data_IF_528388387430
#
_entry.id   IF_528388387430
#
_cell.length_a   1.000
_cell.length_b   1.000
_cell.length_c   1.000
_cell.angle_alpha   90.00
_cell.angle_beta   90.00
_cell.angle_gamma   90.00
#
_symmetry.space_group_name_H-M   'P 1'
#
loop_
_entity.id
_entity.type
_entity.pdbx_description
1 polymer ?
#
# COMPACT_ATOMS: atom_id res chain seq x y z
N UNK A 1 -9.41 -36.68 2.01
CA UNK A 1 -10.36 -36.97 3.35
C UNK A 1 -11.61 -37.03 2.69
N UNK A 2 -12.93 -37.57 3.55
CA UNK A 2 -14.11 -38.07 2.80
C UNK A 2 -14.18 -36.39 3.20
N UNK A 3 -15.44 -36.23 1.97
CA UNK A 3 -16.25 -34.89 2.28
C UNK A 3 -16.64 -34.45 3.64
N UNK A 4 -16.50 -33.26 3.94
CA UNK A 4 -17.22 -32.98 5.37
C UNK A 4 -18.57 -33.82 5.45
N UNK A 5 -18.64 -34.86 6.67
CA UNK A 5 -19.99 -34.98 6.70
C UNK A 5 -20.87 -34.06 7.09
N UNK A 6 -22.14 -34.75 6.53
CA UNK A 6 -23.53 -34.23 6.02
C UNK A 6 -23.85 -33.47 7.59
N UNK A 7 -23.46 -34.27 8.40
CA UNK A 7 -23.70 -33.52 9.92
C UNK A 7 -23.00 -32.91 10.82
N UNK A 8 -22.13 -32.20 9.92
CA UNK A 8 -20.82 -31.48 10.47
C UNK A 8 -21.14 -30.23 9.96
N UNK A 9 -21.54 -28.89 10.65
CA UNK A 9 -22.36 -27.53 9.72
C UNK A 9 -20.53 -27.14 9.74
N UNK A 10 -20.75 -26.47 8.25
CA UNK A 10 -19.50 -25.80 7.67
C UNK A 10 -19.54 -24.43 9.01
N UNK A 11 -18.25 -24.36 9.02
CA UNK A 11 -17.54 -23.12 10.06
C UNK A 11 -18.62 -23.32 11.83
N UNK A 12 -18.92 -24.46 12.45
CA UNK A 12 -19.28 -24.44 13.47
C UNK A 12 -20.75 -24.08 13.15
N UNK A 13 -21.41 -23.91 12.34
CA UNK A 13 -23.00 -23.35 11.90
C UNK A 13 -22.72 -21.67 11.85
N UNK A 14 -21.60 -21.03 11.91
CA UNK A 14 -21.62 -19.82 11.61
C UNK A 14 -22.24 -19.38 10.20
N UNK A 15 -23.18 -18.48 10.14
CA UNK A 15 -23.28 -17.78 9.02
C UNK A 15 -21.91 -17.23 8.37
N UNK A 16 -21.43 -17.18 7.31
CA UNK A 16 -19.93 -17.09 7.03
C UNK A 16 -20.28 -16.14 5.63
N UNK A 17 -20.31 -14.65 5.34
CA UNK A 17 -20.04 -14.10 3.72
C UNK A 17 -18.88 -14.14 3.92
N UNK A 18 -18.05 -14.68 2.55
CA UNK A 18 -17.06 -13.66 1.92
C UNK A 18 -17.02 -12.80 1.19
N UNK A 19 -16.79 -11.92 1.32
CA UNK A 19 -16.64 -10.77 0.36
C UNK A 19 -15.34 -10.22 -0.20
N UNK A 20 -15.17 -9.93 -1.84
CA UNK A 20 -14.10 -9.75 -2.49
C UNK A 20 -14.25 -10.01 -4.12
N UNK A 21 -12.97 -9.75 -4.29
CA UNK A 21 -13.08 -9.88 -5.93
C UNK A 21 -11.39 -10.13 -6.19
N UNK A 22 -11.48 -12.07 -6.49
CA UNK A 22 -10.70 -12.62 -6.89
C UNK A 22 -9.37 -12.36 -7.76
N UNK A 23 -9.70 -11.61 -8.97
CA UNK A 23 -9.10 -11.00 -9.77
C UNK A 23 -8.33 -9.85 -9.38
N UNK A 24 -8.19 -9.17 -8.23
CA UNK A 24 -7.57 -8.53 -7.29
C UNK A 24 -6.21 -9.23 -7.01
N UNK A 25 -5.31 -8.53 -5.84
CA UNK A 25 -4.34 -9.00 -5.24
C UNK A 25 -4.25 -10.53 -4.77
N UNK A 26 -3.28 -11.43 -5.16
CA UNK A 26 -3.64 -12.61 -4.36
C UNK A 26 -2.74 -12.31 -3.11
N UNK A 27 -2.78 -13.09 -1.83
CA UNK A 27 -2.45 -12.96 -0.83
C UNK A 27 -1.12 -12.75 -0.77
N UNK A 28 -0.26 -12.19 -0.01
CA UNK A 28 1.21 -12.17 0.25
C UNK A 28 1.80 -12.98 1.11
N UNK A 29 2.69 -13.96 0.27
CA UNK A 29 3.52 -14.91 0.88
C UNK A 29 2.73 -16.33 1.40
N UNK A 30 1.18 -16.23 0.61
CA UNK A 30 0.86 -17.47 0.76
C UNK A 30 0.49 -17.65 -0.33
N UNK A 31 -0.56 -19.12 -0.39
CA UNK A 31 -1.21 -19.62 -1.67
C UNK A 31 -3.05 -19.10 -1.57
N UNK A 32 -3.48 -18.30 -2.73
CA UNK A 32 -5.04 -18.67 -2.50
C UNK A 32 -5.63 -19.61 -2.54
N UNK A 33 -6.74 -19.34 -1.80
CA UNK A 33 -7.84 -20.86 -1.54
C UNK A 33 -8.35 -22.30 -2.76
N UNK A 34 -8.03 -21.46 -3.68
CA UNK A 34 -8.52 -22.22 -5.00
C UNK A 34 -7.30 -22.51 -5.85
N UNK A 35 -6.09 -22.60 -5.33
CA UNK A 35 -5.28 -23.18 -5.55
C UNK A 35 -5.02 -25.18 -5.23
N UNK A 36 -5.15 -25.68 -5.94
CA UNK A 36 -5.43 -27.49 -5.21
C UNK A 36 -3.88 -27.53 -5.56
N UNK A 37 -3.49 -27.90 -4.63
CA UNK A 37 -1.86 -28.16 -4.57
C UNK A 37 -1.25 -29.30 -5.10
N UNK A 38 -1.99 -30.69 -5.48
CA UNK A 38 -1.22 -31.61 -5.84
C UNK A 38 -1.42 -31.59 -7.38
N UNK A 39 -2.77 -30.79 -8.29
CA UNK A 39 -3.21 -30.68 -9.52
C UNK A 39 -2.02 -29.34 -10.22
N UNK A 40 -2.21 -28.24 -9.30
CA UNK A 40 -2.12 -26.74 -9.61
C UNK A 40 -0.28 -26.48 -9.42
N UNK A 41 0.39 -27.19 -8.29
CA UNK A 41 1.80 -26.71 -8.05
C UNK A 41 2.76 -27.84 -8.90
N UNK A 42 3.86 -27.29 -9.78
CA UNK A 42 4.92 -27.96 -10.48
C UNK A 42 5.53 -28.55 -8.55
N UNK A 43 6.59 -29.51 -9.64
CA UNK A 43 7.19 -30.97 -8.57
C UNK A 43 8.36 -29.29 -7.48
N UNK A 44 8.99 -28.63 -7.73
CA UNK A 44 9.61 -28.13 -7.31
C UNK A 44 8.78 -27.41 -6.49
N UNK A 45 7.52 -26.07 -6.58
CA UNK A 45 6.75 -25.76 -6.08
C UNK A 45 6.05 -26.79 -4.86
N UNK A 46 6.22 -27.78 -4.53
CA UNK A 46 5.92 -28.77 -3.50
C UNK A 46 6.58 -28.92 -3.08
N UNK A 47 7.67 -28.93 -3.70
CA UNK A 47 9.02 -29.20 -2.65
C UNK A 47 9.16 -28.15 -1.56
N UNK A 48 9.14 -27.08 -2.52
CA UNK A 48 9.15 -25.94 -1.79
C UNK A 48 8.51 -25.50 -0.54
N UNK A 49 6.90 -25.87 -0.65
CA UNK A 49 5.83 -26.15 0.04
C UNK A 49 5.94 -27.24 1.05
N UNK A 50 6.25 -28.24 0.74
CA UNK A 50 6.88 -28.78 1.82
C UNK A 50 8.12 -28.41 3.02
N UNK A 51 8.90 -28.12 2.21
CA UNK A 51 10.24 -27.36 2.99
C UNK A 51 9.67 -26.06 4.40
N UNK A 52 8.61 -25.56 3.50
CA UNK A 52 8.45 -24.04 4.70
C UNK A 52 7.27 -24.57 5.91
N UNK A 53 6.38 -25.54 5.64
CA UNK A 53 5.19 -26.13 6.27
C UNK A 53 5.55 -27.02 7.17
N UNK A 54 5.14 -27.15 8.29
CA UNK A 54 5.28 -28.36 8.93
C UNK A 54 3.75 -29.35 9.08
N UNK A 55 4.38 -30.91 9.68
CA UNK A 55 3.15 -31.45 8.51
C UNK A 55 1.54 -31.00 8.65
N UNK A 56 1.33 -30.87 10.24
CA UNK A 56 -0.25 -29.99 10.29
C UNK A 56 -0.02 -28.85 9.82
N UNK A 57 0.55 -27.98 9.33
CA UNK A 57 0.19 -27.04 8.43
C UNK A 57 -0.42 -27.04 7.03
N UNK A 58 0.29 -28.45 6.50
CA UNK A 58 -0.29 -28.81 5.25
C UNK A 58 -1.98 -29.17 5.09
N UNK A 59 -2.37 -29.62 6.15
CA UNK A 59 -3.64 -30.52 6.87
C UNK A 59 -4.34 -29.33 6.64
N UNK A 60 -4.11 -28.02 7.56
CA UNK A 60 -4.87 -26.81 7.49
C UNK A 60 -5.47 -26.10 5.87
N UNK A 61 -4.46 -26.56 5.26
CA UNK A 61 -4.41 -26.01 3.86
C UNK A 61 -5.34 -26.31 2.82
N UNK A 62 -5.25 -27.87 3.04
CA UNK A 62 -6.63 -28.56 2.57
C UNK A 62 -7.80 -28.78 2.75
N UNK A 63 -8.00 -28.39 4.45
CA UNK A 63 -9.17 -27.98 4.83
C UNK A 63 -9.87 -26.65 4.40
N UNK A 64 -8.96 -25.85 4.40
CA UNK A 64 -9.28 -24.33 3.86
C UNK A 64 -9.96 -24.42 2.53
N UNK A 65 -9.38 -25.13 1.20
CA UNK A 65 -9.34 -25.40 -0.17
C UNK A 65 -11.00 -26.02 -0.16
N UNK A 66 -11.24 -27.36 0.68
CA UNK A 66 -12.46 -28.01 0.34
C UNK A 66 -13.49 -27.19 1.46
N UNK A 67 -13.43 -25.97 2.11
CA UNK A 67 -14.21 -25.30 2.94
C UNK A 67 -14.45 -24.58 2.07
N UNK A 68 -13.57 -23.69 1.20
CA UNK A 68 -13.82 -23.05 0.74
C UNK A 68 -14.62 -23.12 -0.94
N UNK A 69 -14.60 -24.51 -1.70
CA UNK A 69 -14.82 -25.38 -2.31
C UNK A 69 -16.33 -25.31 -2.21
N UNK A 70 -16.78 -25.86 -0.34
CA UNK A 70 -18.01 -26.17 -0.19
C UNK A 70 -18.98 -24.71 0.02
N UNK A 71 -18.42 -23.16 0.50
CA UNK A 71 -18.90 -22.17 0.67
C UNK A 71 -19.19 -21.33 -0.53
N UNK A 72 -18.35 -21.67 -1.74
CA UNK A 72 -18.40 -20.92 -3.02
C UNK A 72 -19.07 -21.75 -3.79
N UNK A 73 -20.09 -22.96 -3.29
CA UNK A 73 -20.94 -23.52 -4.22
C UNK A 73 -22.74 -22.37 -4.42
N UNK A 74 -22.59 -21.62 -3.56
CA UNK A 74 -23.24 -20.49 -3.97
C UNK A 74 -22.96 -19.12 -4.03
N UNK A 75 -22.66 -18.69 -5.21
CA UNK A 75 -22.02 -17.26 -5.32
C UNK A 75 -22.76 -16.19 -5.85
N UNK A 76 -23.26 -14.77 -5.28
CA UNK A 76 -23.91 -13.78 -6.06
C UNK A 76 -22.55 -12.52 -6.58
N UNK A 77 -22.55 -12.81 -7.80
CA UNK A 77 -22.11 -11.45 -8.11
C UNK A 77 -22.83 -10.09 -8.42
N UNK A 78 -21.69 -9.16 -7.56
CA UNK A 78 -22.25 -7.96 -8.21
C UNK A 78 -21.70 -7.27 -9.44
N UNK A 79 -22.86 -7.10 -10.28
CA UNK A 79 -22.72 -6.49 -11.78
C UNK A 79 -22.32 -5.11 -12.19
N UNK A 80 -22.59 -4.32 -10.91
CA UNK A 80 -22.89 -2.71 -11.35
C UNK A 80 -21.31 -2.27 -10.38
N UNK A 81 -20.13 -1.42 -11.36
CA UNK A 81 -19.38 -1.23 -11.37
C UNK A 81 -19.48 0.42 -10.27
N UNK A 82 -20.17 0.69 -8.91
CA UNK A 82 -20.46 2.10 -8.76
C UNK A 82 -19.02 2.57 -8.26
N UNK A 83 -17.88 2.45 -8.48
CA UNK A 83 -16.74 3.60 -8.31
C UNK A 83 -16.81 3.97 -9.71
N UNK A 84 -17.12 3.44 -10.47
CA UNK A 84 -16.68 3.83 -12.24
C UNK A 84 -17.91 4.58 -12.55
N UNK A 85 -18.86 4.36 -11.68
CA UNK A 85 -20.82 4.45 -11.89
C UNK A 85 -20.81 5.97 -13.28
N UNK A 86 -19.84 6.93 -12.71
CA UNK A 86 -20.30 8.49 -13.29
C UNK A 86 -18.96 8.26 -14.69
N UNK A 87 -18.51 6.96 -15.10
CA UNK A 87 -17.95 6.88 -16.37
C UNK A 87 -18.28 5.46 -16.90
N UNK A 88 -19.24 5.50 -17.31
CA UNK A 88 -19.49 3.72 -17.87
C UNK A 88 -18.59 3.27 -18.92
N UNK A 89 -17.79 4.41 -19.69
CA UNK A 89 -16.86 3.88 -20.99
C UNK A 89 -15.42 3.51 -19.82
N UNK A 90 -15.48 4.24 -18.84
CA UNK A 90 -13.78 3.40 -18.07
C UNK A 90 -14.39 2.02 -16.90
N UNK A 91 -15.58 2.18 -16.55
CA UNK A 91 -16.08 0.98 -15.64
C UNK A 91 -15.98 -0.07 -17.18
N UNK A 92 -16.43 0.13 -17.91
CA UNK A 92 -16.09 -1.40 -19.26
C UNK A 92 -14.74 -1.37 -19.39
N UNK A 93 -13.80 -0.34 -19.87
CA UNK A 93 -12.44 -0.98 -19.47
C UNK A 93 -12.00 -1.42 -18.55
N UNK A 94 -11.98 -0.88 -17.13
CA UNK A 94 -11.86 -2.19 -15.90
C UNK A 94 -12.09 -3.49 -16.00
N UNK A 95 -13.25 -3.87 -16.57
CA UNK A 95 -14.01 -5.06 -16.94
C UNK A 95 -12.69 -5.83 -17.90
N UNK A 96 -12.66 -5.24 -18.84
CA UNK A 96 -11.77 -6.29 -19.75
C UNK A 96 -9.83 -6.09 -19.00
N UNK A 97 -9.87 -5.21 -18.38
CA UNK A 97 -8.86 -4.93 -17.71
C UNK A 97 -8.58 -6.32 -16.39
N UNK A 98 -10.20 -6.53 -15.87
CA UNK A 98 -10.01 -7.47 -14.82
C UNK A 98 -9.93 -8.55 -15.17
N UNK A 99 -10.53 -9.46 -16.13
CA UNK A 99 -10.12 -10.54 -17.64
C UNK A 99 -8.67 -10.64 -17.68
N UNK A 100 -8.11 -9.76 -17.38
CA UNK A 100 -6.14 -10.19 -18.45
C UNK A 100 -6.34 -9.45 -19.26
N UNK A 101 -7.25 -9.07 -19.84
CA UNK A 101 -7.34 -8.55 -21.36
C UNK A 101 -6.44 -7.17 -21.55
N UNK A 102 -5.29 -7.36 -21.48
CA UNK A 102 -4.33 -5.94 -22.14
C UNK A 102 -3.72 -6.05 -23.26
N UNK A 103 -4.52 -6.48 -23.90
CA UNK A 103 -4.16 -6.90 -26.24
C UNK A 103 -3.45 -5.09 -26.25
N UNK A 104 -1.94 -4.96 -26.61
CA UNK A 104 -1.19 -4.06 -27.17
C UNK A 104 -1.98 -2.97 -28.05
N UNK A 105 -3.17 -3.24 -28.59
CA UNK A 105 -3.67 -2.83 -29.65
C UNK A 105 -5.03 -2.84 -29.41
N UNK A 106 -5.25 -3.11 -27.99
CA UNK A 106 -6.81 -3.48 -27.50
C UNK A 106 -7.46 -2.07 -26.48
N UNK A 107 -8.24 -1.59 -26.42
CA UNK A 107 -8.88 -0.28 -26.01
C UNK A 107 -8.58 0.00 -24.25
N UNK A 108 -8.03 -1.09 -23.72
CA UNK A 108 -7.37 -0.97 -22.45
C UNK A 108 -5.81 -0.05 -22.80
N UNK A 109 -5.17 -0.72 -23.69
CA UNK A 109 -3.91 -0.17 -23.84
C UNK A 109 -3.68 1.29 -24.64
N UNK A 110 -5.08 1.50 -25.42
CA UNK A 110 -5.63 2.75 -26.01
C UNK A 110 -5.73 3.79 -25.08
N UNK A 111 -6.59 3.44 -23.64
CA UNK A 111 -7.01 4.19 -22.40
C UNK A 111 -5.72 4.27 -21.96
N UNK A 112 -4.72 3.70 -21.53
CA UNK A 112 -3.47 3.69 -20.75
C UNK A 112 -2.85 5.06 -21.32
N UNK A 113 -2.43 4.75 -22.85
CA UNK A 113 -1.48 5.51 -23.85
C UNK A 113 -2.00 7.00 -23.55
N UNK A 114 -3.82 7.01 -23.79
CA UNK A 114 -4.55 8.48 -23.70
C UNK A 114 -4.53 8.89 -22.44
N UNK A 115 -3.80 8.29 -21.44
CA UNK A 115 -3.94 8.76 -19.71
C UNK A 115 -2.11 9.11 -20.00
N UNK A 116 -1.37 8.86 -20.75
CA UNK A 116 0.28 9.04 -20.52
C UNK A 116 0.57 10.40 -20.96
N UNK A 117 1.15 10.99 -20.10
CA UNK A 117 2.15 12.39 -20.35
C UNK A 117 3.35 12.27 -20.08
N UNK A 118 3.84 12.40 -21.43
CA UNK A 118 5.42 12.35 -21.40
C UNK A 118 6.18 13.23 -21.22
N UNK A 119 6.09 14.88 -21.16
CA UNK A 119 6.89 15.63 -20.54
C UNK A 119 6.60 15.73 -19.06
N UNK A 120 7.60 16.51 -18.55
CA UNK A 120 7.69 16.85 -17.57
C UNK A 120 6.36 17.78 -16.88
N UNK A 121 6.16 18.98 -18.50
CA UNK A 121 5.45 19.96 -18.31
C UNK A 121 3.91 19.39 -18.58
N UNK A 122 3.58 18.65 -19.12
CA UNK A 122 2.16 17.97 -19.16
C UNK A 122 2.08 17.03 -18.25
N UNK A 123 2.57 16.17 -17.25
CA UNK A 123 2.21 15.82 -16.58
C UNK A 123 1.97 16.72 -14.79
N UNK A 124 2.60 17.85 -14.89
CA UNK A 124 2.54 18.94 -14.19
C UNK A 124 1.33 19.68 -14.63
N UNK A 125 1.09 19.81 -15.87
CA UNK A 125 -0.30 20.60 -15.94
C UNK A 125 -1.88 19.43 -15.57
N UNK A 126 -1.68 18.32 -15.92
CA UNK A 126 -2.24 16.89 -15.51
C UNK A 126 -2.45 16.79 -14.36
N UNK A 127 -1.41 16.74 -13.20
CA UNK A 127 -1.57 16.90 -11.64
C UNK A 127 -2.33 17.85 -11.53
N UNK A 128 -1.97 19.36 -12.11
CA UNK A 128 -2.40 20.61 -11.81
C UNK A 128 -3.38 21.09 -11.63
N UNK A 129 -4.38 20.17 -12.94
CA UNK A 129 -5.81 20.16 -13.57
C UNK A 129 -6.46 18.57 -12.18
N UNK A 130 -5.95 18.04 -12.52
CA UNK A 130 -6.71 17.07 -11.18
C UNK A 130 -6.99 17.32 -10.13
N UNK A 131 -5.76 18.07 -9.40
CA UNK A 131 -5.66 18.67 -8.29
C UNK A 131 -6.71 19.86 -7.45
N UNK A 132 -7.56 20.68 -8.70
CA UNK A 132 -8.66 21.46 -8.82
C UNK A 132 -9.52 21.15 -8.10
N UNK A 133 -10.17 19.67 -8.26
CA UNK A 133 -11.24 18.78 -7.80
C UNK A 133 -10.57 18.16 -6.82
N UNK A 134 -9.75 17.49 -6.45
CA UNK A 134 -9.52 16.20 -5.67
C UNK A 134 -8.74 16.76 -4.39
N UNK A 135 -8.89 16.15 -3.36
CA UNK A 135 -7.97 16.30 -2.48
C UNK A 135 -7.10 15.94 -2.11
N UNK A 136 -6.03 15.89 -1.34
CA UNK A 136 -4.55 15.60 -1.07
C UNK A 136 -4.54 14.28 -1.08
N UNK A 137 -5.83 13.87 -0.07
CA UNK A 137 -6.56 11.98 0.58
C UNK A 137 -7.33 11.39 -0.55
N UNK A 138 -7.41 11.86 -1.37
CA UNK A 138 -8.18 11.51 -2.32
C UNK A 138 -7.12 11.37 -4.14
N UNK A 139 -5.92 11.49 -3.73
CA UNK A 139 -5.00 11.49 -4.63
C UNK A 139 -4.04 10.43 -4.27
N UNK A 140 -3.54 9.79 -5.28
CA UNK A 140 -2.16 8.50 -4.94
C UNK A 140 -1.28 8.40 -5.83
N UNK A 141 0.07 8.49 -5.66
CA UNK A 141 1.21 8.32 -6.28
C UNK A 141 1.09 6.34 -5.83
N UNK A 142 0.66 5.53 -6.97
CA UNK A 142 0.80 4.39 -6.66
C UNK A 142 1.84 3.45 -7.43
N UNK A 143 2.72 2.85 -6.32
CA UNK A 143 4.25 2.20 -6.83
C UNK A 143 4.11 0.55 -6.18
N UNK A 144 4.77 -0.11 -7.23
CA UNK A 144 4.83 -1.44 -7.23
C UNK A 144 5.46 -1.94 -5.74
N UNK A 145 6.61 -0.95 -4.78
CA UNK A 145 7.64 -1.45 -3.96
C UNK A 145 7.63 -0.41 -2.56
N UNK A 146 8.11 -0.72 -1.37
CA UNK A 146 8.02 -0.28 -0.76
C UNK A 146 9.29 0.99 -0.85
N UNK A 147 10.09 0.45 -1.34
CA UNK A 147 11.55 1.10 -2.02
C UNK A 147 11.43 2.22 -2.84
N UNK A 148 10.58 1.88 -4.21
CA UNK A 148 9.98 2.85 -4.26
C UNK A 148 8.83 4.08 -3.68
N UNK A 149 8.19 3.44 -2.92
CA UNK A 149 7.26 4.40 -2.21
C UNK A 149 8.41 5.29 -1.59
N UNK A 150 9.26 5.15 -0.28
CA UNK A 150 10.54 5.91 -0.23
C UNK A 150 10.97 6.74 -1.45
N UNK A 151 11.48 6.07 -2.48
CA UNK A 151 11.99 7.11 -3.45
C UNK A 151 11.19 7.94 -3.52
N UNK A 152 10.08 7.85 -4.47
CA UNK A 152 8.82 9.37 -4.80
C UNK A 152 8.24 10.29 -3.20
N UNK A 153 8.16 9.57 -2.24
CA UNK A 153 8.10 10.41 -1.08
C UNK A 153 9.38 11.27 -0.72
N UNK A 154 10.44 10.75 -0.98
CA UNK A 154 11.72 11.74 -0.82
C UNK A 154 11.39 12.86 -2.02
N UNK A 155 11.59 11.99 -3.16
CA UNK A 155 11.45 13.27 -4.44
C UNK A 155 10.55 14.43 -4.02
N UNK A 156 9.41 14.12 -3.85
CA UNK A 156 7.97 15.08 -3.46
C UNK A 156 8.42 16.12 -2.60
N UNK A 157 9.13 15.41 -1.26
CA UNK A 157 9.20 16.20 -0.81
C UNK A 157 10.73 16.93 -0.53
N UNK A 158 11.47 16.71 -1.38
CA UNK A 158 12.70 17.69 -1.73
C UNK A 158 12.26 18.73 -2.85
N UNK A 159 11.22 18.56 -3.52
CA UNK A 159 10.36 19.32 -4.13
C UNK A 159 9.70 20.71 -3.57
N UNK A 160 8.84 19.97 -2.26
CA UNK A 160 8.04 20.95 -1.50
C UNK A 160 9.43 21.59 -0.21
N UNK A 161 10.52 21.42 -0.09
CA UNK A 161 11.53 21.58 0.53
C UNK A 161 11.85 23.31 -0.29
N UNK A 162 12.52 22.79 -1.61
CA UNK A 162 12.96 23.46 -3.07
C UNK A 162 11.76 24.61 -3.04
N UNK A 163 10.27 24.49 -3.11
CA UNK A 163 9.47 25.34 -3.16
C UNK A 163 9.35 26.22 -1.98
N UNK A 164 9.28 25.58 -0.91
CA UNK A 164 9.40 26.61 0.21
C UNK A 164 10.55 27.49 0.30
N UNK A 165 12.00 27.05 0.45
CA UNK A 165 12.85 28.10 -0.31
C UNK A 165 12.68 29.10 -1.11
N UNK A 166 12.18 28.91 -2.08
CA UNK A 166 11.77 29.82 -2.88
C UNK A 166 10.48 30.79 -2.81
N UNK A 167 9.68 30.78 -1.58
CA UNK A 167 9.09 31.15 -1.07
C UNK A 167 9.61 31.78 0.53
N UNK A 168 10.11 31.83 0.89
CA UNK A 168 11.36 31.90 1.88
C UNK A 168 10.34 31.72 3.44
N UNK A 169 10.07 30.64 3.38
CA UNK A 169 9.15 30.04 4.08
C UNK A 169 9.65 28.83 4.95
N UNK A 170 10.06 28.67 5.85
CA UNK A 170 10.72 27.76 6.54
C UNK A 170 10.44 26.18 6.47
N UNK A 171 12.17 25.98 6.05
CA UNK A 171 12.00 24.25 5.68
C UNK A 171 11.18 22.96 6.19
N UNK A 172 10.89 22.45 5.11
CA UNK A 172 9.73 20.99 6.10
C UNK A 172 10.43 20.28 6.71
N UNK A 173 9.88 19.83 7.66
CA UNK A 173 10.65 18.78 8.76
C UNK A 173 10.80 17.39 8.37
N UNK A 174 11.79 16.99 8.33
CA UNK A 174 12.25 15.12 8.33
C UNK A 174 12.48 14.59 9.45
N UNK A 175 11.42 13.81 10.11
CA UNK A 175 11.63 13.41 11.46
C UNK A 175 12.23 11.71 11.16
N UNK A 176 13.75 11.66 11.72
CA UNK A 176 14.79 10.26 11.57
C UNK A 176 14.09 9.48 12.87
N UNK A 177 13.73 7.96 12.86
CA UNK A 177 13.34 7.08 13.93
C UNK A 177 14.76 7.15 14.97
N UNK A 178 14.20 7.20 16.17
CA UNK A 178 15.14 6.45 17.06
C UNK A 178 15.63 5.51 17.32
N UNK A 179 16.92 4.78 17.04
CA UNK A 179 17.41 3.72 17.04
C UNK A 179 18.11 2.95 17.97
N UNK A 180 17.95 2.25 18.63
CA UNK A 180 19.17 1.52 19.19
C UNK A 180 18.73 -0.33 18.90
N UNK A 181 20.59 -0.50 19.63
CA UNK A 181 20.85 -1.92 19.05
C UNK A 181 21.50 -2.14 20.76
N UNK A 182 20.68 -3.39 20.94
CA UNK A 182 21.26 -4.07 22.59
C UNK A 182 21.60 -2.84 23.52
N UNK A 183 20.01 -2.00 23.34
CA UNK A 183 19.92 -0.97 24.46
C UNK A 183 20.92 0.42 24.15
N UNK A 184 21.94 0.60 23.50
CA UNK A 184 22.49 1.66 23.26
C UNK A 184 22.49 2.19 21.78
N UNK A 185 22.85 3.54 21.43
CA UNK A 185 22.49 3.87 20.26
C UNK A 185 23.53 3.33 19.07
N UNK A 186 23.49 3.09 17.64
CA UNK A 186 24.28 2.28 17.10
C UNK A 186 25.42 3.45 16.52
N UNK A 187 26.23 2.96 16.16
CA UNK A 187 27.43 3.51 15.22
C UNK A 187 26.99 4.52 13.96
N UNK A 188 27.35 5.66 13.66
CA UNK A 188 27.09 6.63 12.83
C UNK A 188 26.71 5.37 11.87
N UNK A 189 27.85 4.61 10.85
CA UNK A 189 27.67 3.83 9.78
C UNK A 189 26.20 2.67 10.00
N UNK A 190 26.25 2.22 10.95
CA UNK A 190 24.93 1.45 11.35
C UNK A 190 23.87 2.25 11.21
N UNK A 191 24.03 3.61 11.70
CA UNK A 191 22.51 4.32 12.34
C UNK A 191 21.95 4.74 10.66
N UNK A 192 23.20 5.01 9.99
CA UNK A 192 23.26 5.47 8.41
C UNK A 192 22.64 4.47 7.30
N UNK A 193 22.85 3.10 7.76
CA UNK A 193 22.51 2.14 6.55
C UNK A 193 20.98 1.58 7.07
N UNK A 194 20.46 1.49 8.60
CA UNK A 194 19.02 1.20 9.21
C UNK A 194 18.15 2.33 8.69
N UNK A 195 18.81 3.63 8.78
CA UNK A 195 17.60 4.67 8.49
C UNK A 195 17.62 4.80 6.62
N UNK A 196 18.04 4.00 6.02
CA UNK A 196 17.70 4.04 4.44
C UNK A 196 16.62 2.92 4.17
N UNK A 197 16.35 1.81 5.02
CA UNK A 197 15.09 0.92 5.28
C UNK A 197 14.29 1.72 4.98
N UNK A 198 12.91 1.12 3.86
CA UNK A 198 12.05 1.58 3.73
C UNK A 198 11.17 0.42 5.02
N UNK A 199 9.63 1.24 5.47
CA UNK A 199 8.57 0.19 6.44
C UNK A 199 8.09 -0.88 5.95
N UNK A 200 8.91 -2.14 6.44
CA UNK A 200 8.79 -3.41 5.75
C UNK A 200 8.72 -4.29 7.73
N UNK A 201 8.47 -5.53 7.23
CA UNK A 201 8.32 -6.78 8.26
C UNK A 201 10.02 -6.57 9.19
N UNK A 202 10.71 -6.20 8.69
CA UNK A 202 12.10 -5.82 8.84
C UNK A 202 12.09 -4.17 9.89
N UNK A 203 11.65 -3.69 9.68
CA UNK A 203 11.62 -2.19 10.59
C UNK A 203 9.88 -2.36 11.64
N UNK A 204 9.29 -3.29 11.88
CA UNK A 204 7.90 -3.56 11.93
C UNK A 204 6.94 -2.80 11.73
N UNK A 205 7.44 -2.11 10.12
CA UNK A 205 6.33 -1.45 9.45
C UNK A 205 6.28 -0.11 9.08
N UNK A 206 7.40 0.43 10.46
CA UNK A 206 7.91 1.78 10.82
C UNK A 206 8.78 2.14 9.63
N UNK A 207 8.17 3.22 9.17
CA UNK A 207 9.36 4.05 8.29
C UNK A 207 10.49 4.95 8.99
N UNK A 208 11.44 4.52 9.17
CA UNK A 208 12.60 4.96 9.32
C UNK A 208 12.70 6.60 9.03
N UNK A 209 11.80 7.54 8.32
CA UNK A 209 11.95 8.60 8.12
C UNK A 209 10.46 9.44 7.87
N UNK A 210 10.19 9.61 8.52
CA UNK A 210 8.41 10.35 8.22
C UNK A 210 8.80 11.86 8.17
N UNK A 211 8.33 12.25 6.44
CA UNK A 211 7.98 13.39 6.32
C UNK A 211 7.03 14.21 7.10
N UNK A 212 6.79 15.81 7.21
CA UNK A 212 6.11 16.10 8.37
C UNK A 212 6.05 17.65 7.84
N UNK A 213 4.84 18.26 7.51
CA UNK A 213 4.38 19.46 7.26
C UNK A 213 3.30 19.48 7.49
N UNK A 214 2.41 20.69 7.98
CA UNK A 214 1.19 20.68 7.71
C UNK A 214 0.36 21.02 6.44
N UNK A 215 -0.53 20.29 6.33
CA UNK A 215 -0.96 19.77 5.32
C UNK A 215 -0.82 18.52 4.61
N UNK A 216 0.21 17.71 4.69
CA UNK A 216 0.65 16.36 4.53
C UNK A 216 -0.43 15.22 4.48
N UNK A 217 -0.76 14.73 3.37
CA UNK A 217 -1.66 13.92 3.98
C UNK A 217 -0.59 12.23 4.47
N UNK A 218 -1.25 11.46 5.96
CA UNK A 218 -0.55 10.72 6.27
C UNK A 218 -1.33 9.41 6.86
N UNK A 219 -0.99 8.24 7.03
CA UNK A 219 -1.67 7.33 6.72
C UNK A 219 -1.56 6.54 8.48
N UNK A 220 -2.41 6.03 8.71
CA UNK A 220 -2.02 5.19 10.62
C UNK A 220 -1.50 3.98 9.70
N UNK A 221 -0.43 3.39 11.03
CA UNK A 221 0.46 2.24 10.29
C UNK A 221 -0.26 0.98 11.47
N UNK A 222 -0.83 1.80 12.78
CA UNK A 222 -1.17 0.66 13.82
C UNK A 222 -2.79 0.65 14.33
N UNK A 223 -2.96 0.01 15.13
CA UNK A 223 -4.52 0.43 15.84
C UNK A 223 -4.19 0.75 16.86
N UNK A 224 -4.49 2.29 17.09
CA UNK A 224 -4.26 2.75 18.17
C UNK A 224 -5.52 3.60 19.02
N UNK A 225 -6.61 3.09 18.17
CA UNK A 225 -8.19 3.54 19.56
C UNK A 225 -8.91 2.99 18.37
N UNK A 226 -9.17 1.18 17.90
CA UNK A 226 -10.64 0.88 17.11
C UNK A 226 -11.75 1.32 17.53
N UNK A 227 -12.00 1.68 18.77
CA UNK A 227 -13.28 2.11 19.66
C UNK A 227 -13.74 3.59 18.98
N UNK A 228 -12.50 4.29 18.38
CA UNK A 228 -12.36 5.41 17.60
C UNK A 228 -12.05 5.28 16.03
N UNK A 229 -12.40 4.25 15.59
CA UNK A 229 -12.35 4.06 14.30
C UNK A 229 -10.82 4.44 13.84
N UNK A 230 -9.63 4.39 14.28
CA UNK A 230 -8.65 4.83 14.06
C UNK A 230 -7.95 3.43 14.35
N UNK A 231 -7.59 2.95 13.17
CA UNK A 231 -7.53 1.96 12.42
C UNK A 231 -5.82 2.01 11.76
N UNK A 232 -5.15 0.49 11.19
CA UNK A 232 -4.23 0.70 10.24
C UNK A 232 -4.89 0.92 8.85
N UNK A 233 -4.90 1.97 8.09
CA UNK A 233 -5.03 1.98 7.16
C UNK A 233 -5.98 3.19 7.34
N UNK A 234 -6.23 3.91 8.11
CA UNK A 234 -6.71 5.30 8.12
C UNK A 234 -6.05 6.79 8.09
N UNK A 235 -6.81 7.33 7.27
CA UNK A 235 -5.90 8.48 6.42
C UNK A 235 -6.37 9.81 7.12
N UNK A 236 -5.48 10.76 7.41
CA UNK A 236 -5.66 12.03 8.07
C UNK A 236 -4.80 12.81 7.15
N UNK A 237 -5.02 14.26 7.16
CA UNK A 237 -3.80 15.61 7.29
C UNK A 237 -3.46 16.14 8.78
N UNK A 238 -2.46 16.11 8.39
CA UNK A 238 -1.40 17.01 9.42
C UNK A 238 -1.43 17.95 9.45
N UNK A 239 -1.88 18.66 10.95
CA UNK A 239 -2.75 20.12 11.19
C UNK A 239 -1.63 20.69 12.38
N UNK A 240 -0.95 19.80 12.48
CA UNK A 240 -0.09 20.19 13.94
C UNK A 240 0.91 19.41 14.48
N UNK A 241 2.41 20.53 14.55
CA UNK A 241 3.30 19.32 15.03
C UNK A 241 3.71 20.17 16.34
N UNK A 242 4.30 19.75 17.45
CA UNK A 242 5.03 20.15 18.96
C UNK A 242 5.95 19.31 18.76
N UNK A 243 7.28 19.90 19.66
CA UNK A 243 8.18 19.53 20.27
C UNK A 243 8.06 19.73 21.23
N UNK A 244 9.60 18.99 22.20
CA UNK A 244 9.72 19.31 23.32
C UNK A 244 10.39 20.60 23.18
N UNK A 245 10.83 21.43 24.44
CA UNK A 245 11.06 22.83 24.73
C UNK A 245 12.58 23.11 24.24
N UNK A 246 13.62 22.02 24.25
CA UNK A 246 14.74 21.95 23.84
C UNK A 246 15.26 20.84 22.33
N UNK A 247 14.31 21.00 21.79
CA UNK A 247 14.26 20.75 20.19
C UNK A 247 15.61 22.02 19.74
N UNK A 248 16.33 21.06 18.80
CA UNK A 248 16.97 21.51 17.89
C UNK A 248 16.97 20.86 16.79
N UNK A 249 17.29 21.75 15.53
CA UNK A 249 17.46 21.01 14.15
C UNK A 249 18.55 20.90 13.44
N UNK A 250 19.02 19.79 12.48
CA UNK A 250 20.03 20.04 12.06
C UNK A 250 19.29 20.46 10.62
N UNK A 251 19.90 21.10 9.86
CA UNK A 251 19.53 21.45 8.02
C UNK A 251 20.46 19.93 7.34
N UNK A 252 19.55 19.64 6.07
CA UNK A 252 20.13 18.68 4.87
C UNK A 252 19.33 18.54 3.74
N UNK A 253 20.35 18.33 2.88
CA UNK A 253 19.90 18.32 1.46
C UNK A 253 19.30 17.20 1.34
N UNK A 254 18.04 17.24 1.03
CA UNK A 254 17.43 16.07 0.74
C UNK A 254 17.65 15.23 -0.54
N UNK A 255 18.14 15.69 -1.48
CA UNK A 255 18.95 14.99 -2.58
C UNK A 255 19.17 16.19 -3.49
N UNK A 256 20.00 16.05 -3.86
CA UNK A 256 21.14 16.56 -4.99
C UNK A 256 20.43 16.53 -6.22
N UNK A 257 19.73 16.15 -7.16
CA UNK A 257 19.06 16.05 -8.13
C UNK A 257 17.67 17.27 -8.05
N UNK A 258 17.34 17.93 -6.30
CA UNK A 258 16.82 18.61 -6.51
C UNK A 258 17.22 20.13 -5.98
N UNK A 259 17.92 20.86 -6.34
CA UNK A 259 18.65 22.33 -5.82
C UNK A 259 17.73 22.59 -4.79
N UNK A 260 18.47 22.99 -3.72
CA UNK A 260 18.00 24.16 -2.85
C UNK A 260 16.82 22.63 -1.64
N UNK A 261 16.64 21.53 -2.04
CA UNK A 261 15.82 20.92 -1.40
C UNK A 261 16.61 20.74 0.45
N UNK A 262 16.55 21.57 1.17
CA UNK A 262 16.68 21.26 2.69
C UNK A 262 15.46 21.24 3.18
N UNK A 263 15.88 20.14 4.27
CA UNK A 263 14.94 19.95 5.33
C UNK A 263 15.62 20.14 6.89
N UNK A 264 14.95 20.12 7.88
CA UNK A 264 15.07 20.39 9.13
C UNK A 264 14.74 18.95 9.57
N UNK A 265 15.68 18.11 10.21
CA UNK A 265 15.78 17.50 10.98
C UNK A 265 16.04 17.28 12.27
N UNK A 266 14.94 17.48 13.43
CA UNK A 266 14.85 17.29 14.68
C UNK A 266 16.17 16.38 15.80
N UNK A 267 16.46 16.68 16.67
CA UNK A 267 17.26 15.78 17.27
C UNK A 267 16.60 14.78 18.30
N UNK A 268 15.10 15.21 18.29
CA UNK A 268 14.52 14.26 19.23
C UNK A 268 13.28 14.24 18.78
N UNK A 269 12.42 13.20 18.68
CA UNK A 269 10.94 12.84 18.30
C UNK A 269 9.82 14.14 18.69
N UNK A 270 9.18 14.63 17.71
CA UNK A 270 7.78 15.59 17.92
C UNK A 270 7.34 14.73 19.57
N UNK A 271 6.80 15.48 20.37
CA UNK A 271 6.16 15.13 21.28
C UNK A 271 4.37 14.78 20.74
N UNK A 272 3.99 15.41 19.91
CA UNK A 272 2.55 15.40 19.34
C UNK A 272 2.69 15.46 17.73
N UNK A 273 1.87 15.03 17.08
CA UNK A 273 1.43 15.78 15.88
C UNK A 273 -0.02 15.38 15.74
N UNK A 274 -1.16 16.07 15.51
CA UNK A 274 -2.20 16.31 15.24
C UNK A 274 -2.61 16.14 13.93
N UNK A 275 -3.53 15.17 13.84
CA UNK A 275 -4.21 14.92 12.38
C UNK A 275 -5.49 14.99 12.24
N UNK A 276 -5.87 15.75 11.33
CA UNK A 276 -7.60 15.79 10.66
C UNK A 276 -7.71 14.39 10.33
N UNK A 277 -8.44 13.83 10.82
CA UNK A 277 -9.18 12.80 10.07
C UNK A 277 -10.90 12.88 9.76
N UNK A 278 -10.78 12.74 8.61
CA UNK A 278 -12.59 12.92 8.12
C UNK A 278 -12.94 11.82 8.50
N UNK A 279 -12.62 11.14 8.57
CA UNK A 279 -13.83 9.73 9.13
C UNK A 279 -14.52 9.85 10.19
N UNK A 280 -13.64 11.27 10.96
CA UNK A 280 -13.98 11.31 12.50
C UNK A 280 -15.22 12.98 12.35
N UNK A 281 -15.60 13.33 11.34
CA UNK A 281 -15.85 14.36 11.25
C UNK A 281 -17.62 14.46 11.93
N UNK A 282 -18.04 14.96 12.53
CA UNK A 282 -19.30 14.96 13.22
C UNK A 282 -19.50 14.42 14.48
N UNK A 283 -18.25 13.87 15.42
CA UNK A 283 -18.17 13.70 16.46
C UNK A 283 -18.40 15.05 17.17
N UNK A 284 -19.08 14.23 18.49
CA UNK A 284 -19.47 15.88 19.53
C UNK A 284 -18.35 16.04 20.43
N UNK A 285 -17.75 15.20 21.11
CA UNK A 285 -16.17 15.46 21.75
C UNK A 285 -15.08 15.41 20.67
N UNK A 286 -14.12 15.99 21.44
CA UNK A 286 -12.30 15.90 21.49
C UNK A 286 -12.23 14.16 21.80
N UNK A 287 -11.16 13.80 20.76
CA UNK A 287 -10.57 12.70 21.86
C UNK A 287 -9.36 12.96 22.86
N UNK A 288 -9.25 12.09 23.69
CA UNK A 288 -7.89 12.85 24.81
C UNK A 288 -6.72 13.45 24.37
N UNK A 289 -6.17 14.61 24.73
CA UNK A 289 -4.66 15.13 24.39
C UNK A 289 -4.99 16.01 22.98
N UNK A 290 -5.67 16.40 22.80
CA UNK A 290 -5.96 17.08 21.83
C UNK A 290 -6.82 18.55 22.58
N UNK A 291 -6.26 19.48 22.42
CA UNK A 291 -6.50 20.80 22.31
C UNK A 291 -8.27 21.10 21.98
N UNK A 292 -8.82 22.14 22.74
CA UNK A 292 -9.98 22.40 22.21
C UNK A 292 -10.44 23.67 20.77
N UNK A 293 -8.97 23.88 20.87
CA UNK A 293 -8.95 24.71 19.71
C UNK A 293 -8.90 24.09 18.06
N UNK A 294 -9.02 22.89 18.17
CA UNK A 294 -8.38 21.63 16.87
C UNK A 294 -10.36 21.58 16.62
N UNK A 295 -10.60 21.07 15.50
CA UNK A 295 -11.66 20.29 15.08
C UNK A 295 -12.18 18.79 16.01
N UNK A 296 -13.03 18.43 16.47
CA UNK A 296 -13.09 16.84 16.99
C UNK A 296 -12.64 15.82 16.16
N UNK A 297 -13.02 16.32 15.14
CA UNK A 297 -12.03 15.18 13.73
C UNK A 297 -10.42 15.16 14.20
N UNK A 298 -9.97 15.68 15.00
CA UNK A 298 -8.32 15.51 15.20
C UNK A 298 -8.12 14.75 16.08
N UNK A 299 -6.93 14.03 16.01
CA UNK A 299 -6.10 13.11 16.66
C UNK A 299 -5.04 13.26 17.03
N UNK A 300 -4.27 13.11 18.91
CA UNK A 300 -3.15 13.33 18.87
C UNK A 300 -1.94 12.23 18.27
N UNK A 301 -1.31 11.97 17.80
CA UNK A 301 -0.41 10.85 17.45
C UNK A 301 0.84 11.19 18.05
N UNK A 302 1.14 10.19 19.03
CA UNK A 302 2.01 10.39 19.74
C UNK A 302 3.73 9.21 19.18
N UNK A 303 5.18 9.25 19.34
CA UNK A 303 5.97 8.08 18.98
C UNK A 303 5.72 7.24 20.10
N UNK A 304 5.84 5.75 19.30
CA UNK A 304 5.43 4.21 20.48
C UNK A 304 6.74 3.89 19.97
N UNK A 305 7.05 2.93 20.55
CA UNK A 305 8.13 1.93 20.66
C UNK A 305 7.75 0.81 19.77
N UNK A 306 8.44 0.45 19.05
CA UNK A 306 8.55 -0.86 18.06
C UNK A 306 9.72 -2.13 18.66
N UNK A 307 9.81 -3.12 19.23
CA UNK A 307 11.05 -4.39 19.26
C UNK A 307 10.46 -5.52 18.00
N UNK A 308 11.91 -6.00 18.17
CA UNK A 308 11.86 -7.28 17.26
C UNK A 308 12.21 -6.92 16.13
N UNK A 309 13.13 -5.52 15.82
CA UNK A 309 13.29 -5.06 14.15
C UNK A 309 14.14 -5.69 14.36
N UNK A 310 14.58 -6.46 12.82
CA UNK A 310 16.06 -7.43 12.39
C UNK A 310 15.98 -6.99 10.88
N UNK A 311 17.19 -6.47 10.66
CA UNK A 311 17.68 -6.32 9.28
C UNK A 311 18.95 -8.06 9.04
N UNK A 312 18.66 -8.34 7.61
CA UNK A 312 19.57 -9.74 7.24
C UNK A 312 20.72 -9.05 6.55
N UNK A 313 21.43 -9.16 6.40
CA UNK A 313 22.46 -8.45 5.62
C UNK A 313 23.39 -9.48 5.07
N UNK A 314 23.51 -9.77 4.05
CA UNK A 314 24.71 -10.94 3.59
C UNK A 314 26.12 -10.78 4.00
N UNK A 315 26.92 -11.98 4.31
CA UNK A 315 27.94 -12.19 5.19
C UNK A 315 28.94 -11.36 4.19
N UNK A 316 30.13 -10.46 4.86
CA UNK A 316 31.01 -9.79 4.54
C UNK A 316 32.44 -10.78 4.14
N UNK A 317 32.11 -12.35 4.20
CA UNK A 317 33.15 -13.03 4.49
C UNK A 317 32.30 -14.35 3.74
N UNK A 318 32.95 -14.09 2.13
CA UNK A 318 32.35 -15.31 1.18
C UNK A 318 32.60 -16.78 1.54
N UNK A 319 33.48 -17.11 2.74
CA UNK A 319 33.77 -18.15 3.21
C UNK A 319 32.52 -18.65 4.00
N UNK A 320 32.41 -17.66 5.21
CA UNK A 320 31.03 -17.72 5.91
C UNK A 320 29.29 -18.12 5.33
N UNK A 321 28.95 -19.04 5.51
CA UNK A 321 27.64 -19.17 4.62
C UNK A 321 26.50 -18.73 5.41
N UNK A 322 26.54 -18.03 6.48
CA UNK A 322 25.27 -17.83 7.17
C UNK A 322 25.20 -16.14 7.14
N UNK A 323 24.16 -15.43 6.56
CA UNK A 323 24.15 -13.99 7.17
C UNK A 323 23.77 -13.67 8.03
N UNK A 324 24.42 -12.64 8.26
CA UNK A 324 24.55 -11.28 9.62
C UNK A 324 23.02 -10.66 10.15
N UNK A 325 22.69 -11.30 11.18
CA UNK A 325 21.51 -10.66 11.21
C UNK A 325 21.82 -8.99 12.63
N UNK A 326 21.13 -8.12 12.27
CA UNK A 326 21.52 -6.73 12.97
C UNK A 326 19.66 -6.90 13.65
N UNK A 327 19.79 -6.97 14.90
CA UNK A 327 18.67 -6.96 15.83
C UNK A 327 18.54 -5.74 16.36
N UNK A 328 17.62 -4.78 16.13
CA UNK A 328 17.46 -3.81 16.80
C UNK A 328 15.79 -3.08 17.43
N UNK A 329 15.68 -2.40 18.17
CA UNK A 329 14.51 -1.76 18.27
C UNK A 329 14.58 0.11 17.77
N UNK A 330 13.25 -0.22 17.40
CA UNK A 330 12.96 1.69 17.76
C UNK A 330 11.77 2.63 18.11
N UNK A 331 12.09 3.99 18.14
CA UNK A 331 10.50 4.13 18.54
C UNK A 331 10.52 5.65 17.62
N UNK A 332 8.85 6.15 16.82
CA UNK A 332 8.44 6.43 15.59
C UNK A 332 7.28 6.91 16.04
N UNK A 333 7.08 7.60 14.86
CA UNK A 333 5.65 7.98 15.25
C UNK A 333 4.58 7.16 14.18
N UNK A 334 3.35 6.32 14.92
CA UNK A 334 2.86 5.64 14.25
C UNK A 334 1.94 5.88 12.80
N UNK A 335 2.54 6.67 11.90
CA UNK A 335 2.14 7.04 10.66
C UNK A 335 2.81 7.13 9.47
N UNK A 336 2.42 6.67 8.25
CA UNK A 336 3.63 7.02 6.99
C UNK A 336 2.52 8.19 6.29
N UNK A 337 3.35 8.89 5.29
CA UNK A 337 3.17 9.58 4.63
C UNK A 337 2.31 8.78 3.08
N UNK A 338 0.57 9.72 3.05
CA UNK A 338 0.05 8.71 2.38
C UNK A 338 -0.19 9.62 1.12
N UNK A 339 0.83 10.41 0.85
CA UNK A 339 0.79 10.89 -1.21
C UNK A 339 1.12 9.60 -2.06
N UNK A 340 1.94 8.90 -1.40
CA UNK A 340 2.65 7.69 -1.85
C UNK A 340 2.59 6.24 -1.30
N UNK A 341 1.89 5.20 -2.38
CA UNK A 341 1.61 3.90 -1.25
C UNK A 341 1.43 3.11 -2.59
N UNK A 342 2.10 1.62 -2.31
CA UNK A 342 2.25 0.45 -2.68
C UNK A 342 0.93 -0.28 -3.12
N UNK A 343 0.58 -1.10 -4.31
CA UNK A 343 -0.56 -1.30 -5.06
C UNK A 343 -1.27 -2.35 -3.88
N UNK A 344 -0.43 -2.79 -2.83
CA UNK A 344 -1.09 -3.74 -2.16
C UNK A 344 -2.03 -2.90 -0.97
N UNK A 345 -1.51 -2.14 -0.87
CA UNK A 345 -1.96 -0.61 0.77
C UNK A 345 -3.07 -0.14 -0.31
N UNK A 346 -3.30 0.32 -1.55
CA UNK A 346 -4.65 0.57 -1.86
C UNK A 346 -5.70 -0.03 -2.19
N UNK A 347 -5.42 -1.22 -2.14
CA UNK A 347 -6.75 -2.37 -2.79
C UNK A 347 -7.53 -2.12 -1.78
N UNK A 348 -9.06 -1.61 -2.11
CA UNK A 348 -10.62 -1.69 -1.37
C UNK A 348 -10.41 -0.16 -1.43
N UNK A 349 -9.60 0.90 -2.02
CA UNK A 349 -9.77 2.20 -1.75
C UNK A 349 -10.22 3.07 -3.00
N UNK A 350 -11.40 3.85 -2.91
CA UNK A 350 -11.42 4.75 -4.23
C UNK A 350 -10.98 6.01 -3.81
N UNK A 351 -10.23 6.34 -5.59
CA UNK A 351 -9.58 7.68 -5.42
C UNK A 351 -10.00 9.22 -6.60
N UNK A 352 -10.08 10.06 -6.34
CA UNK A 352 -10.37 10.85 -7.77
C UNK A 352 -8.94 10.90 -8.19
N UNK A 353 -7.97 10.81 -8.01
CA UNK A 353 -6.35 10.83 -8.96
C UNK A 353 -5.75 9.59 -8.30
N UNK A 354 -5.45 9.09 -9.30
CA UNK A 354 -4.76 7.93 -9.30
C UNK A 354 -3.02 8.09 -10.48
N UNK A 355 -2.05 8.24 -9.76
CA UNK A 355 -0.99 8.38 -10.81
C UNK A 355 -0.15 7.07 -10.55
N UNK A 356 0.05 6.45 -11.99
CA UNK A 356 1.41 5.28 -11.92
C UNK A 356 1.95 5.98 -12.76
N UNK A 357 3.20 5.42 -11.89
CA UNK A 357 4.52 6.58 -12.73
C UNK A 357 5.21 5.56 -13.01
N UNK A 358 5.29 4.75 -13.25
CA UNK A 358 6.31 3.17 -13.84
C UNK A 358 5.05 1.73 -13.49
N UNK A 359 5.14 0.83 -14.62
CA UNK A 359 4.35 -0.34 -14.74
C UNK A 359 5.85 -1.35 -14.17
N UNK A 360 7.20 -0.75 -14.03
CA UNK A 360 7.73 -1.95 -13.83
C UNK A 360 9.16 -0.41 -13.32
N UNK A 361 9.77 -1.16 -12.01
CA UNK A 361 10.49 -0.12 -11.11
C UNK A 361 11.85 -0.89 -11.03
N UNK A 362 12.36 -1.58 -11.80
CA UNK A 362 13.14 -2.82 -11.88
C UNK A 362 15.02 -1.88 -11.52
N UNK A 363 14.62 -0.62 -11.55
CA UNK A 363 16.22 -0.37 -10.83
C UNK A 363 16.59 0.12 -9.55
N UNK A 364 15.06 0.11 -8.82
CA UNK A 364 14.98 0.02 -7.17
C UNK A 364 14.45 -1.19 -6.80
N UNK A 365 14.17 -1.74 -7.57
CA UNK A 365 13.63 -3.57 -6.78
C UNK A 365 13.72 -4.34 -8.17
N UNK A 366 14.78 -5.26 -9.14
CA UNK A 366 14.37 -6.13 -9.61
C UNK A 366 13.65 -6.64 -10.37
N UNK A 367 12.38 -7.17 -8.68
CA UNK A 367 11.36 -7.67 -9.29
C UNK A 367 10.36 -7.14 -9.36
N UNK A 368 10.21 -5.78 -9.16
CA UNK A 368 8.94 -4.70 -9.10
C UNK A 368 8.61 -4.57 -10.32
N UNK A 369 7.41 -5.23 -10.94
CA UNK A 369 6.54 -5.51 -11.93
C UNK A 369 5.31 -5.16 -11.71
N UNK A 370 4.43 -4.46 -12.04
CA UNK A 370 2.74 -4.41 -11.81
C UNK A 370 2.18 -5.92 -13.22
N UNK A 371 2.29 -6.84 -12.18
CA UNK A 371 1.07 -8.06 -12.91
C UNK A 371 -0.28 -7.30 -13.58
N UNK A 372 -0.62 -8.21 -14.01
CA UNK A 372 -2.02 -7.80 -14.67
C UNK A 372 -3.33 -7.53 -13.64
N UNK A 373 -3.28 -8.45 -12.82
CA UNK A 373 -3.98 -8.15 -11.20
C UNK A 373 -3.53 -6.66 -10.83
N UNK A 374 -1.94 -6.66 -10.35
CA UNK A 374 -1.49 -5.13 -9.86
C UNK A 374 -2.05 -4.00 -10.87
N UNK A 375 -1.93 -4.13 -11.89
CA UNK A 375 -2.61 -2.78 -12.79
C UNK A 375 -3.70 -2.87 -13.06
N UNK A 376 -4.58 -4.32 -12.97
CA UNK A 376 -6.05 -3.55 -12.82
C UNK A 376 -6.15 -3.36 -11.41
N UNK A 377 -6.35 -3.14 -10.74
CA UNK A 377 -6.21 -3.08 -8.63
C UNK A 377 -5.52 -1.55 -8.86
N UNK A 378 -4.32 -0.89 -9.00
CA UNK A 378 -4.35 0.31 -9.42
C UNK A 378 -4.74 0.91 -10.44
N UNK A 379 -5.28 0.81 -11.45
CA UNK A 379 -6.17 1.67 -12.12
C UNK A 379 -7.66 1.65 -11.44
N UNK A 380 -8.20 0.69 -11.42
CA UNK A 380 -9.71 0.55 -10.79
C UNK A 380 -9.84 1.28 -9.23
N UNK A 381 -8.67 1.67 -8.55
CA UNK A 381 -8.63 3.10 -7.44
C UNK A 381 -9.31 4.00 -8.07
N UNK A 382 -9.58 5.01 -9.30
CA UNK A 382 -9.66 6.10 -9.97
C UNK A 382 -11.65 5.68 -10.23
N UNK A 383 -11.99 6.41 -9.61
CA UNK A 383 -13.34 6.90 -9.83
C UNK A 383 -14.34 7.26 -12.07
N UNK A 384 -13.13 8.02 -12.49
CA UNK A 384 -13.21 8.20 -13.68
C UNK A 384 -11.41 7.88 -14.43
N UNK A 385 -12.21 7.83 -15.95
CA UNK A 385 -10.58 7.50 -16.51
C UNK A 385 -9.68 9.51 -16.76
N UNK A 386 -10.80 10.09 -16.03
CA UNK A 386 -10.09 11.10 -16.10
C UNK A 386 -8.94 11.34 -15.18
N UNK A 387 -9.32 10.68 -14.03
CA UNK A 387 -8.61 10.86 -12.68
C UNK A 387 -7.21 9.70 -12.39
N UNK A 388 -6.99 9.12 -14.19
CA UNK A 388 -5.85 8.35 -14.02
C UNK A 388 -4.84 9.54 -15.29
N UNK A 389 -3.11 9.04 -14.36
CA UNK A 389 -2.46 9.83 -15.25
C UNK A 389 -1.34 8.67 -15.29
N UNK A 390 -0.64 8.22 -16.06
CA UNK A 390 0.40 7.66 -16.24
C UNK A 390 1.90 8.48 -16.78
N UNK A 391 2.81 8.12 -16.04
CA UNK A 391 4.22 8.78 -16.47
C UNK A 391 4.75 8.50 -17.58
N UNK A 392 4.72 6.89 -18.05
CA UNK A 392 5.16 6.34 -18.93
C UNK A 392 3.90 5.48 -20.11
N UNK A 393 4.88 5.70 -21.10
CA UNK A 393 3.91 4.22 -21.98
C UNK A 393 3.95 3.33 -21.73
N UNK A 394 3.16 1.83 -21.90
CA UNK A 394 3.42 0.58 -21.62
C UNK A 394 3.60 -0.03 -23.47
N UNK A 395 4.92 -0.37 -22.60
CA UNK A 395 5.82 -1.58 -23.76
C UNK A 395 4.69 -2.54 -24.70
N UNK A 396 5.04 -2.65 -25.77
CA UNK A 396 4.49 -4.01 -26.50
C UNK A 396 4.54 -5.69 -25.24
N UNK A 397 6.00 -5.37 -25.33
CA UNK A 397 6.12 -6.89 -24.61
C UNK A 397 5.88 -6.95 -23.15
N UNK A 398 5.64 -5.58 -22.53
CA UNK A 398 4.70 -5.49 -20.99
C UNK A 398 3.65 -6.04 -20.84
N UNK A 399 2.61 -5.48 -22.19
CA UNK A 399 1.13 -6.01 -22.45
C UNK A 399 0.91 -6.86 -22.48
N UNK A 400 1.78 -7.73 -23.60
CA UNK A 400 1.81 -8.93 -23.61
C UNK A 400 1.72 -10.03 -22.69
N UNK A 401 2.75 -9.69 -22.30
CA UNK A 401 3.11 -10.42 -20.80
C UNK A 401 2.10 -10.55 -19.46
N UNK A 402 0.93 -9.18 -19.52
CA UNK A 402 -0.12 -9.46 -18.78
C UNK A 402 -1.09 -10.32 -18.99
N UNK A 403 -1.32 -11.50 -18.20
CA UNK A 403 -2.32 -12.22 -18.11
C UNK A 403 -2.34 -12.98 -16.82
N UNK A 404 -4.02 -12.83 -16.50
CA UNK A 404 -3.95 -13.71 -15.44
C UNK A 404 -3.28 -15.02 -15.25
N UNK A 405 -3.54 -15.61 -14.12
CA UNK A 405 -2.99 -17.18 -13.64
C UNK A 405 -4.05 -18.15 -14.52
N UNK A 406 -4.20 -18.86 -14.50
CA UNK A 406 -4.44 -20.09 -15.36
C UNK A 406 -5.33 -20.97 -14.37
N UNK A 407 -5.10 -21.18 -13.02
CA UNK A 407 -5.97 -21.46 -12.23
C UNK A 407 -6.90 -20.29 -11.17
N UNK A 408 -6.57 -18.90 -11.63
CA UNK A 408 -7.75 -18.14 -11.50
C UNK A 408 -8.36 -18.14 -12.35
N UNK A 409 -8.46 -17.92 -13.63
CA UNK A 409 -9.30 -18.14 -14.83
C UNK A 409 -10.35 -19.25 -14.63
N UNK A 410 -9.43 -20.07 -13.89
CA UNK A 410 -10.59 -21.67 -14.09
C UNK A 410 -12.02 -21.35 -12.77
N UNK A 411 -11.00 -20.64 -11.58
CA UNK A 411 -11.82 -19.85 -10.28
C UNK A 411 -13.19 -19.20 -10.91
N UNK A 412 -12.43 -18.27 -11.21
CA UNK A 412 -13.64 -17.16 -11.83
C UNK A 412 -14.33 -17.74 -12.81
N UNK A 413 -14.46 -18.67 -14.10
CA UNK A 413 -15.32 -19.08 -14.70
C UNK A 413 -16.57 -20.15 -13.76
N UNK A 414 -15.42 -21.29 -12.65
CA UNK A 414 -16.55 -21.54 -11.83
C UNK A 414 -17.50 -20.89 -11.20
N UNK A 415 -16.89 -19.90 -10.15
CA UNK A 415 -17.35 -18.69 -9.28
C UNK A 415 -18.38 -18.45 -10.32
N UNK A 416 -18.61 -17.98 -11.63
CA UNK A 416 -19.03 -17.06 -12.55
C UNK A 416 -20.52 -17.92 -12.98
N UNK A 417 -19.97 -20.18 -12.81
CA UNK A 417 -20.94 -20.78 -13.38
C UNK A 417 -22.06 -21.25 -12.15
N UNK A 418 -21.64 -20.82 -11.08
CA UNK A 418 -22.46 -20.44 -9.63
C UNK A 418 -23.52 -18.93 -9.20
N UNK A 419 -23.15 -18.46 -9.91
CA UNK A 419 -23.70 -17.17 -9.42
C UNK A 419 -25.26 -16.92 -9.62
N UNK A 420 -25.99 -17.51 -8.37
CA UNK A 420 -26.92 -17.46 -8.12
C UNK A 420 -27.93 -15.56 -8.21
N UNK A 421 -28.94 -16.11 -9.62
CA UNK A 421 -29.04 -14.03 -9.63
C UNK A 421 -29.76 -13.66 -8.15
N UNK A 422 -29.20 -12.27 -7.62
CA UNK A 422 -30.59 -11.71 -6.76
C UNK A 422 -31.58 -12.01 -6.83
N UNK A 423 -32.34 -12.07 -5.69
CA UNK A 423 -33.95 -12.36 -5.85
C UNK A 423 -34.29 -11.08 -6.02
N UNK A 424 -35.02 -10.37 -7.43
CA UNK A 424 -35.42 -9.30 -7.69
C UNK A 424 -36.44 -9.13 -6.87
N UNK A 425 -35.93 -7.97 -6.16
CA UNK A 425 -36.72 -7.96 -4.78
C UNK A 425 -37.44 -6.60 -5.51
N UNK A 426 -38.50 -6.73 -5.63
CA UNK A 426 -39.95 -6.36 -5.99
C UNK A 426 -40.27 -4.52 -5.72
#
# INVERSE_FOLDING_TARGET
>A
MPPFDSNTPLFGGANVVFVGDLAQLAPVLAHPVYIHFETDLSTRQRAQRAARLHNATTEFEDIGVNLWAAASATVVILKINNRARSDPAFAHQLAVARNGNFAPNGSVAKLIRSRTFATAADRAKAIATALTTASALDTRIIVCSNAARVAWYTTIYARIAAAAHAAEAPPPIMVEAVISIARSPPRDSTRNLLLRLPGSSATCYYDMRVPLAIGTPVMFIDNIATSAAICNGTTGIVVGVVFPDNVTFVHKILSRSVPNSVVRIPNTLPAVVYVDVPSLRGRTSHLPGVPDTFPTSVVAVVPRAASGCRLTVPSANRTAHAPTKINFSLRQLPIVAAFTSTVHKVQGTSLSVAIIPAFAEKTISPNATLSAQALYVAMSRARTSSGLIFFQSPTFNYLNRLKLPDNLKRELQRTTANDVAPPLTQ
#
